data_IF_274427076873
#
_entry.id   IF_274427076873
#
_cell.length_a   1.000
_cell.length_b   1.000
_cell.length_c   1.000
_cell.angle_alpha   90.00
_cell.angle_beta   90.00
_cell.angle_gamma   90.00
#
_symmetry.space_group_name_H-M   'P 1'
#
loop_
_entity.id
_entity.type
_entity.pdbx_description
1 polymer ?
#
# COMPACT_ATOMS: atom_id res chain seq x y z
N UNK A 1 -32.53 8.82 11.12
CA UNK A 1 -31.10 9.36 10.95
C UNK A 1 -29.81 8.76 12.00
N UNK A 2 -29.62 7.99 12.64
CA UNK A 2 -28.38 7.32 13.66
C UNK A 2 -28.10 6.37 12.78
N UNK A 3 -28.75 5.51 12.24
CA UNK A 3 -28.11 4.61 11.77
C UNK A 3 -27.24 4.83 10.58
N UNK A 4 -27.73 5.89 9.68
CA UNK A 4 -26.50 6.21 8.62
C UNK A 4 -25.57 6.91 8.82
N UNK A 5 -25.13 7.37 10.36
CA UNK A 5 -24.09 7.64 10.93
C UNK A 5 -22.99 7.01 11.51
N UNK A 6 -24.21 5.66 12.13
CA UNK A 6 -23.06 5.01 12.59
C UNK A 6 -22.41 4.10 11.76
N UNK A 7 -23.16 3.44 10.72
CA UNK A 7 -23.09 2.47 9.26
C UNK A 7 -21.49 3.01 8.31
N UNK A 8 -21.51 4.70 8.18
CA UNK A 8 -20.57 5.45 7.70
C UNK A 8 -19.27 5.61 8.34
N UNK A 9 -19.71 5.24 9.82
CA UNK A 9 -18.47 5.59 10.91
C UNK A 9 -17.49 4.86 11.05
N UNK A 10 -18.58 3.53 11.54
CA UNK A 10 -18.13 1.67 11.85
C UNK A 10 -17.62 1.17 10.28
N UNK A 11 -18.13 1.25 9.06
CA UNK A 11 -17.79 0.85 8.27
C UNK A 11 -17.62 1.57 6.53
N UNK A 12 -17.80 2.32 6.59
CA UNK A 12 -17.50 3.14 4.92
C UNK A 12 -16.31 3.83 5.04
N UNK A 13 -15.75 4.62 6.20
CA UNK A 13 -15.11 5.11 6.74
C UNK A 13 -13.61 3.98 7.17
N UNK A 14 -13.82 3.90 7.99
CA UNK A 14 -12.74 2.55 7.42
C UNK A 14 -12.18 1.98 6.40
N UNK A 15 -13.07 1.18 5.40
CA UNK A 15 -12.81 0.93 4.27
C UNK A 15 -11.96 1.67 3.29
N UNK A 16 -12.58 3.12 3.10
CA UNK A 16 -12.30 3.96 2.24
C UNK A 16 -10.89 4.64 2.24
N UNK A 17 -10.04 4.10 3.95
CA UNK A 17 -8.70 4.47 4.69
C UNK A 17 -7.91 3.32 3.81
N UNK A 18 -8.38 2.33 4.21
CA UNK A 18 -7.63 0.96 3.64
C UNK A 18 -7.22 1.26 2.68
N UNK A 19 -8.71 1.29 1.59
CA UNK A 19 -8.32 2.09 0.19
C UNK A 19 -7.36 2.79 -0.17
N UNK A 20 -7.51 3.65 0.37
CA UNK A 20 -6.67 4.78 0.31
C UNK A 20 -4.88 4.46 0.79
N UNK A 21 -4.74 3.75 1.65
CA UNK A 21 -3.68 3.46 2.54
C UNK A 21 -2.82 2.67 1.23
N UNK A 22 -3.70 1.26 0.63
CA UNK A 22 -2.52 1.19 -0.61
C UNK A 22 -2.77 1.81 -1.93
N UNK A 23 -3.68 2.91 -2.37
CA UNK A 23 -2.79 3.76 -3.26
C UNK A 23 -2.21 4.57 -2.63
N UNK A 24 -1.70 5.12 -1.65
CA UNK A 24 -0.67 5.53 -0.93
C UNK A 24 0.57 4.64 -0.98
N UNK A 25 0.46 3.61 -0.76
CA UNK A 25 1.69 2.34 -1.07
C UNK A 25 2.40 2.26 -2.53
N UNK A 26 1.48 2.56 -3.55
CA UNK A 26 1.35 2.00 -4.68
C UNK A 26 2.65 3.63 -5.31
N UNK A 27 1.80 4.98 -4.92
CA UNK A 27 2.15 5.90 -4.95
C UNK A 27 3.67 5.68 -4.53
N UNK A 28 3.77 5.38 -3.65
CA UNK A 28 5.02 5.68 -2.80
C UNK A 28 6.26 4.79 -3.30
N UNK A 29 5.84 3.37 -3.93
CA UNK A 29 6.87 2.19 -4.56
C UNK A 29 7.32 3.14 -6.14
N UNK A 30 6.17 4.05 -6.82
CA UNK A 30 6.49 4.28 -7.45
C UNK A 30 7.84 5.81 -7.65
N UNK A 31 7.38 6.33 -6.36
CA UNK A 31 8.55 7.70 -6.03
C UNK A 31 9.35 7.65 -5.36
N UNK A 32 9.84 6.39 -4.59
CA UNK A 32 10.73 6.21 -3.51
C UNK A 32 11.18 5.28 -4.56
N UNK A 33 11.03 4.61 -5.82
CA UNK A 33 11.87 3.84 -7.15
C UNK A 33 12.01 2.64 -6.61
N UNK A 34 10.98 2.52 -5.87
CA UNK A 34 11.19 0.65 -5.49
C UNK A 34 10.88 -0.69 -6.75
N UNK A 35 9.26 0.68 -7.51
CA UNK A 35 8.61 -0.73 -8.61
C UNK A 35 8.38 0.57 -9.09
N UNK A 36 8.63 0.80 -10.95
CA UNK A 36 7.81 1.50 -11.69
C UNK A 36 6.37 0.82 -11.99
N UNK A 37 5.05 1.33 -11.24
CA UNK A 37 3.65 0.58 -10.70
C UNK A 37 3.34 0.18 -12.23
N UNK A 38 3.40 1.49 -13.02
CA UNK A 38 3.03 1.11 -14.66
C UNK A 38 3.93 -0.07 -15.33
N UNK A 39 5.01 -0.20 -15.41
CA UNK A 39 5.04 -1.01 -16.42
C UNK A 39 5.19 -2.44 -15.70
N UNK A 40 5.23 -2.35 -14.50
CA UNK A 40 5.08 -4.14 -13.68
C UNK A 40 3.93 -4.30 -13.46
N UNK A 41 2.57 -3.28 -13.55
CA UNK A 41 1.41 -3.36 -13.19
C UNK A 41 0.74 -3.80 -15.17
N UNK A 42 1.62 -3.68 -15.96
CA UNK A 42 1.47 -4.02 -17.63
C UNK A 42 1.92 -5.44 -17.90
N UNK A 43 3.37 -6.03 -17.07
CA UNK A 43 3.99 -7.22 -16.92
C UNK A 43 3.33 -8.45 -16.33
N UNK A 44 2.02 -7.95 -15.19
CA UNK A 44 1.75 -8.61 -14.27
C UNK A 44 -0.15 -9.08 -15.54
N UNK A 45 -0.45 -7.78 -15.98
CA UNK A 45 -1.48 -8.34 -17.30
C UNK A 45 -0.71 -9.15 -18.56
N UNK A 46 0.26 -8.95 -18.50
CA UNK A 46 1.11 -9.92 -19.92
C UNK A 46 1.21 -10.95 -19.15
N UNK A 47 1.01 -11.99 -17.31
CA UNK A 47 1.15 -12.72 -17.42
C UNK A 47 2.75 -13.28 -17.01
N UNK A 48 3.82 -12.20 -16.84
CA UNK A 48 5.57 -12.33 -17.04
C UNK A 48 5.48 -12.06 -15.64
N UNK A 49 4.76 -11.60 -14.69
CA UNK A 49 5.35 -11.09 -13.26
C UNK A 49 4.26 -11.29 -12.46
N UNK A 50 4.68 -11.47 -11.30
CA UNK A 50 3.76 -11.67 -9.86
C UNK A 50 3.95 -10.36 -9.16
N UNK A 51 2.58 -9.43 -8.88
CA UNK A 51 2.71 -8.55 -8.12
C UNK A 51 1.41 -8.19 -7.02
N UNK A 52 1.85 -8.69 -5.62
CA UNK A 52 0.76 -8.48 -4.31
C UNK A 52 1.51 -7.06 -3.83
N UNK A 53 0.63 -6.76 -3.26
CA UNK A 53 0.52 -5.42 -2.23
C UNK A 53 -0.94 -5.62 -1.53
N UNK A 54 -0.35 -5.27 -0.27
CA UNK A 54 -1.51 -5.12 0.75
C UNK A 54 -1.01 -3.78 1.55
N UNK A 55 -1.98 -2.96 2.10
CA UNK A 55 -1.90 -1.89 2.87
C UNK A 55 -2.54 -2.00 4.29
N UNK A 56 -2.44 -1.70 5.40
CA UNK A 56 -3.56 -1.64 6.53
C UNK A 56 -3.23 -0.43 7.39
N UNK A 57 -4.79 -0.06 7.68
CA UNK A 57 -4.57 1.45 8.86
C UNK A 57 -4.64 0.89 10.13
N UNK A 58 -3.31 0.86 10.97
CA UNK A 58 -3.25 0.67 12.39
C UNK A 58 -4.06 1.49 13.01
N UNK A 59 -3.76 2.47 12.84
CA UNK A 59 -4.45 3.96 13.78
C UNK A 59 -4.68 4.89 12.82
N UNK A 60 -5.49 6.15 13.30
CA UNK A 60 -5.72 7.49 12.56
C UNK A 60 -6.22 8.51 13.92
N UNK A 61 -5.59 9.73 13.64
CA UNK A 61 -6.01 10.61 14.61
C UNK A 61 -7.04 11.54 13.90
N UNK A 62 -7.37 11.34 12.96
CA UNK A 62 -8.77 12.10 11.66
C UNK A 62 -7.78 13.09 11.15
N UNK A 63 -6.68 13.37 11.13
CA UNK A 63 -6.07 14.05 9.73
C UNK A 63 -4.94 13.01 9.18
N UNK A 64 -4.05 12.34 10.19
CA UNK A 64 -3.18 11.44 9.73
C UNK A 64 -3.98 9.85 9.54
N UNK A 65 -3.48 9.08 8.73
CA UNK A 65 -3.26 7.50 8.69
C UNK A 65 -1.84 7.04 9.48
N UNK A 66 -2.04 6.31 10.18
CA UNK A 66 -0.74 5.19 10.57
C UNK A 66 -1.15 3.75 9.88
N UNK A 67 -0.18 3.41 9.27
CA UNK A 67 -0.18 2.32 8.31
C UNK A 67 1.05 1.51 8.14
N UNK A 68 0.58 0.03 8.00
CA UNK A 68 1.80 -0.66 7.60
C UNK A 68 1.44 -1.75 6.09
N UNK A 69 2.63 -1.91 5.46
CA UNK A 69 2.27 -2.40 4.34
C UNK A 69 3.21 -2.64 3.43
N UNK A 70 3.09 -3.84 2.66
CA UNK A 70 4.30 -4.72 2.40
C UNK A 70 3.96 -5.01 0.07
N UNK A 71 4.77 -4.95 -0.13
CA UNK A 71 4.83 -4.99 -1.60
C UNK A 71 5.90 -6.03 -2.00
N UNK A 72 5.34 -7.09 -2.55
CA UNK A 72 6.17 -8.32 -3.23
C UNK A 72 6.19 -7.74 -5.01
N UNK A 73 6.93 -8.23 -5.91
CA UNK A 73 7.17 -7.90 -6.59
C UNK A 73 8.11 -9.46 -7.89
N UNK A 74 7.65 -10.36 -8.65
CA UNK A 74 8.30 -11.30 -8.91
C UNK A 74 8.59 -11.30 -10.35
N UNK A 75 9.73 -11.21 -10.97
CA UNK A 75 9.75 -11.36 -13.15
C UNK A 75 11.20 -11.80 -12.88
N UNK A 76 11.22 -12.63 -13.72
CA UNK A 76 12.29 -13.37 -14.39
C UNK A 76 13.65 -12.32 -14.41
N UNK A 77 14.40 -12.91 -12.95
CA UNK A 77 15.73 -12.04 -12.72
C UNK A 77 15.64 -10.83 -11.87
N UNK A 78 14.28 -10.35 -11.55
CA UNK A 78 13.88 -9.46 -11.00
C UNK A 78 13.05 -9.40 -10.00
N UNK A 79 13.36 -9.25 -8.54
CA UNK A 79 12.67 -9.55 -7.75
C UNK A 79 12.42 -7.98 -6.69
N UNK A 80 11.57 -7.87 -6.25
CA UNK A 80 11.15 -6.39 -5.23
C UNK A 80 10.36 -6.97 -3.80
N UNK A 81 11.01 -6.45 -2.71
CA UNK A 81 10.30 -6.84 -1.60
C UNK A 81 10.59 -5.96 -0.51
N UNK A 82 9.15 -4.82 0.09
CA UNK A 82 9.68 -4.11 1.11
C UNK A 82 8.27 -4.58 1.90
N UNK A 83 8.86 -4.36 2.83
CA UNK A 83 8.02 -3.78 4.07
C UNK A 83 8.17 -2.77 4.54
N UNK A 84 6.91 -1.50 4.59
CA UNK A 84 7.16 -0.52 5.50
C UNK A 84 5.72 -0.15 5.93
N UNK A 85 6.69 0.95 7.25
CA UNK A 85 5.89 1.44 8.68
C UNK A 85 5.68 2.64 7.83
N UNK A 86 4.34 3.57 7.36
CA UNK A 86 4.54 4.89 7.30
C UNK A 86 2.99 5.45 7.81
N UNK A 87 2.99 6.94 7.48
CA UNK A 87 1.94 7.59 7.50
C UNK A 87 1.32 8.69 6.44
N UNK A 88 0.66 8.95 6.34
CA UNK A 88 -0.24 10.21 5.82
C UNK A 88 -1.16 10.64 6.08
N UNK A 89 -1.50 11.81 5.13
CA UNK A 89 -2.62 12.79 5.02
C UNK A 89 -3.75 12.05 4.80
N UNK A 90 -4.87 12.48 5.13
CA UNK A 90 -5.75 11.54 4.94
C UNK A 90 -6.34 12.56 3.51
N UNK A 91 -7.02 12.05 2.48
CA UNK A 91 -7.65 12.76 1.59
C UNK A 91 -6.17 13.19 0.58
N UNK A 92 -4.69 12.27 0.96
CA UNK A 92 -3.88 13.36 -0.17
C UNK A 92 -3.08 12.23 -0.62
N UNK A 93 -2.66 11.64 -1.96
CA UNK A 93 -2.14 10.93 -2.36
C UNK A 93 -0.38 11.73 -2.25
N UNK A 94 0.11 12.44 -1.66
CA UNK A 94 1.25 13.09 -1.90
C UNK A 94 2.13 13.53 -0.51
N UNK A 95 1.28 13.78 0.51
CA UNK A 95 1.98 13.73 1.97
C UNK A 95 1.93 12.76 2.70
N UNK A 96 2.74 11.81 2.64
CA UNK A 96 3.62 10.93 3.49
C UNK A 96 4.62 10.93 4.07
N UNK A 97 4.99 10.34 5.19
CA UNK A 97 6.49 9.98 5.67
C UNK A 97 6.18 8.63 6.36
N UNK A 98 7.54 7.98 5.35
CA UNK A 98 8.22 6.86 6.24
C UNK A 98 8.60 6.70 7.13
N UNK A 99 8.18 6.15 8.05
CA UNK A 99 8.61 5.49 9.58
C UNK A 99 9.81 4.80 9.97
N UNK A 100 9.18 3.48 9.04
CA UNK A 100 10.19 2.18 8.51
C UNK A 100 10.39 1.30 7.58
N UNK A 101 11.22 1.15 7.45
CA UNK A 101 11.45 0.49 5.83
C UNK A 101 12.42 -1.01 5.71
N UNK A 102 11.98 -1.76 5.51
CA UNK A 102 13.12 -3.02 5.71
C UNK A 102 12.81 -3.95 4.21
N UNK A 103 14.02 -4.52 3.77
CA UNK A 103 13.94 -5.82 2.77
C UNK A 103 13.42 -6.66 3.34
N UNK A 104 12.07 -7.83 2.70
CA UNK A 104 11.35 -9.03 3.30
C UNK A 104 12.26 -10.01 2.26
N UNK A 105 12.32 -10.92 2.84
CA UNK A 105 13.08 -12.36 1.84
C UNK A 105 11.46 -12.80 1.13
N UNK A 106 11.68 -12.74 -0.33
CA UNK A 106 10.71 -14.07 -0.71
C UNK A 106 11.36 -15.16 -0.95
N UNK A 107 10.82 -16.10 0.29
CA UNK A 107 11.10 -17.28 0.36
C UNK A 107 11.80 -17.83 -0.89
N UNK A 108 12.54 -19.29 -1.07
CA UNK A 108 13.03 -19.67 -2.15
C UNK A 108 12.05 -20.90 -2.92
N UNK A 109 11.12 -20.08 -3.35
CA UNK A 109 9.78 -20.42 -3.95
C UNK A 109 10.28 -21.04 -5.40
N UNK A 110 11.10 -22.48 -4.88
CA UNK A 110 11.53 -23.16 -6.03
C UNK A 110 10.43 -24.19 -6.56
#
# INVERSE_FOLDING_TARGET
>A
MSSYFAYNRFYVYPQQLESQAESMLMQMANREEWLDMYESKKRVHAHTAHLEFAAHVTSSDGQRAYSEGYITYSERGHNVCKEVIFNFKINSLRNYSISDLHDCSLGEYY
#
